data_IF_175436347283
#
_entry.id   IF_175436347283
#
_cell.length_a   1.000
_cell.length_b   1.000
_cell.length_c   1.000
_cell.angle_alpha   90.00
_cell.angle_beta   90.00
_cell.angle_gamma   90.00
#
_symmetry.space_group_name_H-M   'P 1'
#
loop_
_entity.id
_entity.type
_entity.pdbx_description
1 polymer ?
#
# COMPACT_ATOMS: atom_id res chain seq x y z
N UNK A 1 14.71 -14.84 18.46
CA UNK A 1 14.92 -13.36 17.40
C UNK A 1 13.91 -13.34 16.82
N UNK A 2 13.12 -12.16 15.98
CA UNK A 2 12.05 -12.11 15.21
C UNK A 2 12.74 -12.19 14.13
N UNK A 3 11.68 -13.10 13.11
CA UNK A 3 12.31 -12.62 12.02
C UNK A 3 12.87 -12.03 10.83
N UNK A 4 13.72 -11.66 10.43
CA UNK A 4 14.16 -10.52 9.34
C UNK A 4 13.32 -10.50 8.17
N UNK A 5 12.68 -9.18 7.81
CA UNK A 5 11.87 -9.26 6.79
C UNK A 5 13.49 -7.75 6.23
N UNK A 6 14.16 -8.55 4.99
CA UNK A 6 14.59 -7.59 4.06
C UNK A 6 13.77 -6.46 3.57
N UNK A 7 13.98 -5.52 3.76
CA UNK A 7 12.99 -4.14 3.24
C UNK A 7 13.94 -3.61 2.00
N UNK A 8 14.43 -4.69 0.73
CA UNK A 8 15.17 -3.61 -0.16
C UNK A 8 14.71 -3.32 -1.21
N UNK A 9 13.39 -3.15 -1.07
CA UNK A 9 12.40 -2.47 -1.91
C UNK A 9 10.80 -1.86 -1.30
N UNK A 10 10.96 -0.48 -1.32
CA UNK A 10 9.41 0.40 -0.94
C UNK A 10 8.78 0.69 -1.91
N UNK A 11 7.63 0.25 -2.43
CA UNK A 11 6.86 0.71 -3.60
C UNK A 11 5.74 1.82 -2.58
N UNK A 12 5.80 3.32 -3.38
CA UNK A 12 4.68 3.84 -2.94
C UNK A 12 3.88 3.78 -3.84
N UNK A 13 2.55 4.09 -3.58
CA UNK A 13 1.46 4.35 -4.39
C UNK A 13 0.46 5.04 -3.81
N UNK A 14 -0.86 6.41 -4.12
CA UNK A 14 -1.78 7.07 -4.00
C UNK A 14 -2.49 5.42 -3.52
N UNK A 15 -3.25 6.34 -2.01
CA UNK A 15 -4.36 5.64 -1.43
C UNK A 15 -5.70 6.03 -2.39
N UNK A 16 -6.09 6.24 -3.21
CA UNK A 16 -6.79 6.82 -4.34
C UNK A 16 -6.78 6.20 -5.33
N UNK A 17 -6.01 5.52 -5.75
CA UNK A 17 -5.87 4.45 -7.24
C UNK A 17 -6.06 3.19 -6.64
N UNK A 18 -7.23 2.69 -6.85
CA UNK A 18 -7.79 1.17 -6.89
C UNK A 18 -7.08 0.40 -7.76
N UNK A 19 -6.51 0.98 -8.97
CA UNK A 19 -5.96 0.15 -9.78
C UNK A 19 -4.65 -0.04 -9.17
N UNK A 20 -3.44 0.90 -9.01
CA UNK A 20 -2.47 0.98 -8.52
C UNK A 20 -2.27 -0.41 -7.17
N UNK A 21 -3.43 -0.01 -6.51
CA UNK A 21 -3.72 -0.82 -4.86
C UNK A 21 -3.93 -2.37 -5.49
N UNK A 22 -4.49 -2.55 -6.76
CA UNK A 22 -4.64 -3.67 -6.97
C UNK A 22 -3.30 -4.94 -7.78
N UNK A 23 -2.57 -3.75 -8.70
CA UNK A 23 -1.47 -4.45 -9.29
C UNK A 23 -0.40 -4.61 -8.07
N UNK A 24 -0.47 -3.61 -7.27
CA UNK A 24 0.93 -3.65 -5.98
C UNK A 24 1.34 -5.18 -5.20
N UNK A 25 -0.26 -5.12 -5.39
CA UNK A 25 -0.08 -6.67 -4.70
C UNK A 25 0.34 -7.76 -5.10
N UNK A 26 0.69 -7.82 -6.37
CA UNK A 26 1.09 -8.76 -7.72
C UNK A 26 2.43 -8.45 -7.84
N UNK A 27 2.78 -7.23 -7.56
CA UNK A 27 5.07 -6.86 -8.15
C UNK A 27 5.23 -6.83 -6.64
N UNK A 28 7.03 -7.61 -7.16
CA UNK A 28 7.98 -7.85 -6.56
C UNK A 28 8.39 -7.17 -5.90
N UNK A 29 7.93 -5.95 -4.56
CA UNK A 29 7.83 -5.05 -3.41
C UNK A 29 8.24 -5.65 -2.34
N UNK A 30 9.18 -5.38 -1.33
CA UNK A 30 9.10 -6.26 -0.38
C UNK A 30 8.31 -4.95 1.20
N UNK A 31 8.13 -3.69 0.56
CA UNK A 31 6.99 -3.26 0.55
C UNK A 31 6.54 -2.48 0.27
N UNK A 32 4.95 -2.58 0.62
CA UNK A 32 4.04 -1.45 -0.02
C UNK A 32 3.53 -0.05 0.38
N UNK A 33 4.02 1.09 0.55
CA UNK A 33 3.38 2.03 1.07
C UNK A 33 2.15 2.94 0.42
N UNK A 34 1.22 3.35 1.09
CA UNK A 34 -0.13 3.13 0.80
C UNK A 34 -0.10 5.03 1.05
N UNK A 35 -0.16 6.04 0.61
CA UNK A 35 -0.40 7.23 0.64
C UNK A 35 -1.66 8.02 0.82
N UNK A 36 -1.40 8.54 2.13
CA UNK A 36 -2.72 9.30 2.12
C UNK A 36 -2.39 10.81 2.19
N UNK A 37 -1.39 11.28 2.10
CA UNK A 37 -0.21 12.60 2.46
C UNK A 37 -0.73 13.38 0.97
N UNK A 38 0.58 13.52 0.11
CA UNK A 38 0.79 14.87 -0.55
C UNK A 38 0.63 13.78 -2.24
N UNK A 39 0.14 12.75 -2.30
CA UNK A 39 -0.31 12.01 -3.33
C UNK A 39 -1.73 11.71 -3.64
N UNK A 40 -2.80 12.41 -2.81
CA UNK A 40 -3.43 11.98 -2.46
C UNK A 40 -4.48 13.71 -2.63
N UNK A 41 -5.31 14.00 -3.41
CA UNK A 41 -6.06 15.10 -3.54
C UNK A 41 -6.72 14.93 -2.53
N UNK A 42 -6.74 16.79 -1.85
CA UNK A 42 -7.61 17.04 -0.48
C UNK A 42 -9.27 16.42 -0.59
N UNK A 43 -10.08 16.42 -1.65
CA UNK A 43 -11.29 16.15 -2.27
C UNK A 43 -11.18 14.47 -2.27
N UNK A 44 -9.80 13.86 -2.32
CA UNK A 44 -9.99 12.05 -2.32
C UNK A 44 -9.79 11.58 -1.64
N UNK A 45 -9.34 12.15 -0.09
CA UNK A 45 -8.94 11.76 0.89
C UNK A 45 -9.82 10.91 1.28
N UNK A 46 -10.93 10.88 2.06
CA UNK A 46 -12.15 10.16 2.11
C UNK A 46 -12.61 9.09 1.27
N UNK A 47 -12.21 9.14 0.06
CA UNK A 47 -12.51 7.56 -0.64
C UNK A 47 -11.16 7.16 -0.53
N UNK A 48 -10.17 7.75 -0.47
CA UNK A 48 -8.92 6.72 -0.52
C UNK A 48 -8.29 6.05 0.78
N UNK A 49 -9.06 6.67 1.81
CA UNK A 49 -9.20 6.48 3.25
C UNK A 49 -9.78 4.72 3.21
N UNK A 50 -11.04 5.13 2.91
CA UNK A 50 -11.98 3.49 2.28
C UNK A 50 -10.99 2.46 1.33
N UNK A 51 -10.33 2.97 0.28
CA UNK A 51 -9.77 2.07 -0.39
C UNK A 51 -8.73 1.69 0.43
N UNK A 52 -7.75 1.96 0.79
CA UNK A 52 -6.80 1.70 1.80
C UNK A 52 -7.09 0.74 2.60
N UNK A 53 -8.33 0.46 3.35
CA UNK A 53 -8.71 -0.20 4.76
C UNK A 53 -9.24 -1.15 3.72
N UNK A 54 -10.27 -0.93 2.70
CA UNK A 54 -10.27 -2.32 1.79
C UNK A 54 -9.01 -3.13 1.58
N UNK A 55 -8.00 -2.82 0.62
CA UNK A 55 -6.60 -3.27 0.11
C UNK A 55 -6.01 -3.96 1.53
N UNK A 56 -6.03 -3.23 2.49
CA UNK A 56 -5.10 -3.93 4.12
C UNK A 56 -5.95 -5.51 4.30
N UNK A 57 -7.05 -5.32 4.36
CA UNK A 57 -8.20 -6.36 5.00
C UNK A 57 -8.12 -7.71 3.79
N UNK A 58 -7.38 -7.34 2.71
CA UNK A 58 -7.14 -8.47 1.09
C UNK A 58 -5.99 -8.91 1.76
N UNK A 59 -4.78 -8.20 2.19
CA UNK A 59 -3.73 -8.71 2.89
C UNK A 59 -2.71 -8.74 1.44
N UNK A 60 -1.17 -8.46 1.53
CA UNK A 60 -0.64 -8.67 0.51
C UNK A 60 0.48 -10.04 0.43
N UNK A 61 0.42 -9.95 -1.49
CA UNK A 61 0.42 -11.37 -2.12
C UNK A 61 2.21 -11.51 -1.52
N UNK A 62 2.92 -12.60 -1.33
CA UNK A 62 4.12 -12.53 -1.91
C UNK A 62 4.97 -12.21 -0.39
N UNK A 63 4.53 -12.35 0.74
CA UNK A 63 5.32 -11.64 1.81
C UNK A 63 5.80 -10.57 2.20
N UNK A 64 5.36 -9.40 1.27
CA UNK A 64 5.64 -8.11 1.60
C UNK A 64 4.85 -7.41 2.49
N UNK A 65 5.20 -6.26 3.03
CA UNK A 65 4.08 -5.57 4.31
C UNK A 65 3.79 -4.74 3.57
N UNK A 66 2.55 -4.68 4.13
CA UNK A 66 1.64 -3.18 3.60
C UNK A 66 1.83 -1.73 4.98
N UNK A 67 2.21 -0.61 4.65
CA UNK A 67 2.28 0.46 5.57
C UNK A 67 1.19 1.28 5.14
N UNK A 68 0.79 2.20 6.13
CA UNK A 68 0.06 3.54 5.49
C UNK A 68 0.95 4.37 5.68
N UNK A 69 1.52 5.48 5.18
CA UNK A 69 1.94 6.62 5.43
C UNK A 69 0.53 7.50 5.73
#
# INVERSE_FOLDING_TARGET
>A
MPAVRPRRSALYLPGSNARALEKARTLPADALILDLEDAVAPAAKDAARAQVVAALGQGASGGASAWCA
#
